data_IF_550016987430
#
_entry.id   IF_550016987430
#
_cell.length_a   1.000
_cell.length_b   1.000
_cell.length_c   1.000
_cell.angle_alpha   90.00
_cell.angle_beta   90.00
_cell.angle_gamma   90.00
#
_symmetry.space_group_name_H-M   'P 1'
#
loop_
_entity.id
_entity.type
_entity.pdbx_description
1 polymer ?
#
# COMPACT_ATOMS: atom_id res chain seq x y z
N UNK A 1 -10.48 23.79 36.33
CA UNK A 1 -10.49 23.33 35.41
C UNK A 1 -8.94 23.25 34.34
N UNK A 2 -8.17 22.13 35.00
CA UNK A 2 -6.78 22.13 33.59
C UNK A 2 -7.65 21.24 32.44
N UNK A 3 -6.74 21.90 31.38
CA UNK A 3 -7.01 21.38 30.15
C UNK A 3 -6.44 20.74 29.51
N UNK A 4 -5.79 19.21 30.17
CA UNK A 4 -4.59 18.34 29.83
C UNK A 4 -4.59 17.59 28.37
N UNK A 5 -4.62 18.59 27.57
CA UNK A 5 -4.28 18.09 26.20
C UNK A 5 -3.28 18.78 24.98
N UNK A 6 -2.48 19.52 25.28
CA UNK A 6 -1.64 19.90 24.32
C UNK A 6 -0.48 19.28 24.75
N UNK A 7 -0.54 17.78 23.90
CA UNK A 7 0.67 17.16 23.08
C UNK A 7 1.40 17.82 22.47
N UNK A 8 2.22 18.54 22.55
CA UNK A 8 3.17 19.77 21.75
C UNK A 8 4.44 18.02 21.15
N UNK A 9 4.42 17.23 20.67
CA UNK A 9 4.78 16.44 20.11
C UNK A 9 4.99 15.79 19.09
N UNK A 10 5.67 15.62 18.16
CA UNK A 10 5.36 14.75 17.01
C UNK A 10 4.24 13.32 17.19
N UNK A 11 3.44 13.49 17.19
CA UNK A 11 1.71 12.61 16.92
C UNK A 11 2.46 10.80 16.42
N UNK A 12 2.76 10.34 17.09
CA UNK A 12 3.32 8.68 16.66
C UNK A 12 2.71 8.51 15.68
N UNK A 13 3.26 8.01 14.13
CA UNK A 13 2.18 7.72 13.10
C UNK A 13 1.06 6.53 13.36
N UNK A 14 -0.21 6.78 13.57
CA UNK A 14 -1.48 5.99 13.26
C UNK A 14 -1.11 5.03 12.33
N UNK A 15 -0.86 3.61 13.41
CA UNK A 15 -1.22 2.33 12.24
C UNK A 15 -2.50 1.66 11.65
N UNK A 16 -3.61 2.47 12.30
CA UNK A 16 -4.90 1.93 12.76
C UNK A 16 -5.82 2.70 11.58
N UNK A 17 -5.63 3.21 10.77
CA UNK A 17 -5.68 3.65 10.24
C UNK A 17 -5.84 3.92 8.38
N UNK A 18 -4.79 3.32 8.09
CA UNK A 18 -4.54 2.89 6.73
C UNK A 18 -4.24 1.92 6.10
N UNK A 19 -5.01 1.74 5.04
CA UNK A 19 -5.08 0.26 4.36
C UNK A 19 -5.17 0.52 2.74
N UNK A 20 -4.03 -0.45 2.02
CA UNK A 20 -4.25 -0.18 0.27
C UNK A 20 -4.48 -0.95 0.37
N UNK A 21 -4.89 -1.34 -0.95
CA UNK A 21 -6.09 -2.23 -1.66
C UNK A 21 -6.26 -2.03 -3.05
N UNK A 22 -6.56 -3.22 -4.16
CA UNK A 22 -6.07 -3.10 -5.16
C UNK A 22 -6.37 -4.46 -5.64
N UNK A 23 -6.55 -4.60 -7.05
CA UNK A 23 -6.11 -5.57 -7.77
C UNK A 23 -4.71 -5.93 -9.17
N UNK A 24 -4.43 -6.77 -8.59
CA UNK A 24 -3.08 -6.54 -10.04
C UNK A 24 -4.04 -8.04 -11.39
N UNK A 25 -3.14 -7.63 -12.42
CA UNK A 25 -3.88 -8.21 -13.41
C UNK A 25 -3.01 -8.34 -14.10
N UNK A 26 -2.41 -9.73 -15.20
CA UNK A 26 -1.45 -10.36 -15.52
C UNK A 26 -2.27 -10.67 -16.88
N UNK A 27 -1.56 -10.14 -18.14
CA UNK A 27 -2.47 -10.03 -19.23
C UNK A 27 -3.24 -9.76 -19.87
N UNK A 28 -3.85 -8.54 -18.84
CA UNK A 28 -5.62 -8.24 -18.80
C UNK A 28 -6.40 -9.48 -18.00
N UNK A 29 -6.14 -10.17 -17.21
CA UNK A 29 -7.21 -11.25 -16.51
C UNK A 29 -6.07 -10.70 -14.93
N UNK A 30 -7.20 -10.91 -13.76
CA UNK A 30 -6.75 -10.56 -12.82
C UNK A 30 -5.91 -11.92 -12.42
N UNK A 31 -4.48 -11.97 -11.39
CA UNK A 31 -3.60 -12.73 -11.28
C UNK A 31 -2.78 -12.71 -10.42
N UNK A 32 -1.43 -13.17 -10.19
CA UNK A 32 -1.09 -13.30 -8.90
C UNK A 32 0.17 -12.76 -9.30
N UNK A 33 0.63 -11.50 -8.47
CA UNK A 33 1.79 -10.57 -8.34
C UNK A 33 2.30 -10.52 -7.17
N UNK A 34 3.33 -9.96 -7.05
CA UNK A 34 3.96 -9.49 -5.96
C UNK A 34 4.08 -7.79 -5.50
N UNK A 35 3.02 -7.34 -4.79
CA UNK A 35 2.80 -6.60 -4.43
C UNK A 35 3.54 -5.92 -3.51
N UNK A 36 4.51 -4.90 -3.67
CA UNK A 36 5.61 -4.02 -3.26
C UNK A 36 5.06 -2.71 -2.99
N UNK A 37 5.10 -2.22 -1.37
CA UNK A 37 4.88 -1.27 -1.11
C UNK A 37 5.93 -0.15 -0.64
N UNK A 38 6.71 1.15 -1.24
CA UNK A 38 7.70 1.37 -0.87
C UNK A 38 7.39 3.21 -0.70
N UNK A 39 8.09 3.82 0.00
CA UNK A 39 8.39 5.06 0.14
C UNK A 39 8.77 6.19 -0.88
N UNK A 40 8.15 7.07 -1.83
CA UNK A 40 8.33 6.91 -3.39
C UNK A 40 9.61 7.71 -3.53
N UNK A 41 10.05 8.96 -2.87
CA UNK A 41 11.49 9.12 -3.04
C UNK A 41 12.34 8.60 -2.42
N UNK A 42 12.79 7.91 -1.49
CA UNK A 42 13.62 7.05 -1.10
C UNK A 42 13.92 6.08 -1.15
N UNK A 43 12.80 5.26 -1.70
CA UNK A 43 12.73 3.56 -2.28
C UNK A 43 12.85 2.84 -1.32
N UNK A 44 12.70 3.15 -0.23
CA UNK A 44 12.50 1.83 0.95
C UNK A 44 11.44 1.30 1.10
N UNK A 45 11.86 0.15 1.18
CA UNK A 45 10.78 -1.43 1.14
C UNK A 45 10.25 -0.84 2.20
N UNK A 46 8.68 -0.68 2.44
CA UNK A 46 7.95 -1.24 3.63
C UNK A 46 7.35 -2.66 3.88
N UNK A 47 6.86 -2.45 2.81
CA UNK A 47 6.03 -3.90 2.95
C UNK A 47 5.95 -4.50 1.40
N UNK A 48 5.69 -5.92 1.89
CA UNK A 48 5.24 -6.71 0.21
C UNK A 48 4.47 -7.93 0.44
N UNK A 49 3.45 -8.10 -0.47
CA UNK A 49 2.50 -9.04 -0.34
C UNK A 49 2.22 -9.69 -1.21
N UNK A 50 1.35 -11.10 -1.38
CA UNK A 50 1.16 -11.71 -3.11
C UNK A 50 -0.24 -11.39 -2.95
N UNK A 51 -0.54 -10.80 -4.11
CA UNK A 51 -2.47 -11.17 -4.06
C UNK A 51 -2.54 -12.62 -4.16
N UNK A 52 -4.29 -12.34 -4.49
CA UNK A 52 -4.55 -13.80 -4.21
C UNK A 52 -4.59 -14.26 -5.86
N UNK A 53 -4.10 -15.38 -6.36
CA UNK A 53 -3.86 -15.64 -7.58
C UNK A 53 -4.94 -16.27 -8.72
N UNK A 54 -6.52 -16.05 -8.42
CA UNK A 54 -7.77 -15.73 -9.13
C UNK A 54 -8.76 -14.77 -9.04
N UNK A 55 -8.42 -13.73 -8.42
CA UNK A 55 -9.60 -12.47 -7.85
C UNK A 55 -7.82 -11.78 -8.24
N UNK A 56 -7.07 -11.51 -8.11
CA UNK A 56 -5.86 -10.62 -8.13
C UNK A 56 -5.55 -9.58 -7.00
N UNK A 57 -6.45 -9.87 -6.09
CA UNK A 57 -7.25 -9.21 -5.33
C UNK A 57 -5.80 -9.19 -4.01
N UNK A 58 -5.74 -7.84 -3.55
CA UNK A 58 -4.50 -7.75 -2.77
C UNK A 58 -5.39 -6.53 -1.23
N UNK A 59 -4.32 -6.62 -0.59
CA UNK A 59 -4.59 -5.72 0.81
C UNK A 59 -3.49 -5.60 2.18
N UNK A 60 -3.23 -4.52 1.84
CA UNK A 60 -1.88 -4.15 3.36
C UNK A 60 -2.83 -3.71 4.11
N UNK A 61 -2.95 -3.85 5.57
CA UNK A 61 -3.14 -2.94 6.72
C UNK A 61 -1.88 -2.61 7.54
N UNK A 62 -1.99 -2.27 8.80
CA UNK A 62 -1.34 -1.55 9.73
C UNK A 62 -0.15 -0.71 9.24
N UNK A 63 0.23 -0.08 7.95
CA UNK A 63 0.69 0.83 7.64
C UNK A 63 0.65 2.15 8.30
N UNK A 64 1.92 2.63 8.86
CA UNK A 64 1.74 3.86 9.46
C UNK A 64 1.16 4.70 8.34
N UNK A 65 0.59 5.75 9.20
CA UNK A 65 0.23 7.29 8.39
C UNK A 65 1.59 8.06 7.68
N UNK A 66 1.52 8.08 6.26
CA UNK A 66 1.76 8.73 5.25
C UNK A 66 1.36 10.24 4.61
N UNK A 67 2.40 10.91 4.37
CA UNK A 67 1.54 12.10 3.23
C UNK A 67 0.89 11.81 2.15
N UNK A 68 -0.14 12.36 1.62
CA UNK A 68 0.02 12.26 0.61
C UNK A 68 0.37 12.00 -0.44
N UNK A 69 0.43 10.89 -1.62
CA UNK A 69 1.77 10.76 -2.36
C UNK A 69 2.80 10.08 -2.22
N UNK A 70 3.19 10.00 -0.77
CA UNK A 70 4.73 9.38 0.05
C UNK A 70 4.79 8.21 -0.53
N UNK A 71 3.62 7.19 -0.85
CA UNK A 71 3.82 5.68 -1.58
C UNK A 71 3.78 5.76 -2.87
N UNK A 72 4.90 4.27 -3.23
CA UNK A 72 4.87 4.10 -4.46
C UNK A 72 4.25 2.78 -4.25
N UNK A 73 3.18 2.31 -4.93
CA UNK A 73 2.35 0.67 -5.27
C UNK A 73 3.18 0.26 -6.52
N UNK A 74 4.21 -1.23 -6.79
CA UNK A 74 4.16 -1.66 -7.31
C UNK A 74 3.81 -3.11 -7.62
N UNK A 75 3.60 -3.41 -8.77
CA UNK A 75 3.33 -5.35 -9.20
C UNK A 75 4.62 -5.51 -9.44
N UNK A 76 5.15 -6.77 -8.75
CA UNK A 76 6.51 -6.74 -9.58
C UNK A 76 5.90 -8.55 -9.92
N UNK A 77 6.88 -8.54 -11.02
CA UNK A 77 7.04 -10.25 -11.76
C UNK A 77 8.07 -10.44 -11.47
N UNK A 78 8.40 -11.41 -11.25
CA UNK A 78 9.60 -11.91 -10.72
C UNK A 78 10.20 -13.44 -11.58
N UNK A 79 9.10 -13.90 -12.63
CA UNK A 79 9.65 -14.90 -13.75
C UNK A 79 10.22 -13.65 -14.85
N UNK A 80 10.44 -12.32 -14.94
CA UNK A 80 11.08 -11.76 -16.19
C UNK A 80 10.15 -11.82 -17.09
N UNK A 81 9.46 -12.09 -17.37
CA UNK A 81 8.61 -12.77 -18.73
C UNK A 81 7.44 -11.31 -19.07
N UNK A 82 7.21 -10.02 -18.30
CA UNK A 82 6.17 -9.26 -18.26
C UNK A 82 6.77 -7.91 -17.53
N UNK A 83 6.21 -6.90 -18.55
CA UNK A 83 5.77 -5.99 -17.74
C UNK A 83 4.69 -5.44 -17.59
N UNK A 84 4.25 -5.69 -16.40
CA UNK A 84 2.89 -5.52 -16.30
C UNK A 84 2.18 -4.37 -15.57
N UNK A 85 1.01 -3.69 -16.54
CA UNK A 85 0.07 -2.60 -16.16
C UNK A 85 -0.38 -2.43 -15.13
N UNK A 86 -0.04 -2.46 -13.49
CA UNK A 86 -0.84 -1.80 -12.20
C UNK A 86 -1.78 -0.87 -12.07
N UNK A 87 -3.28 -1.61 -12.59
CA UNK A 87 -4.44 -0.13 -12.17
C UNK A 87 -4.49 -0.44 -11.02
N UNK A 88 -4.11 0.53 -10.51
CA UNK A 88 -4.04 0.70 -9.34
C UNK A 88 -5.14 1.31 -8.21
N UNK A 89 -6.15 1.35 -7.90
CA UNK A 89 -6.94 2.09 -7.36
C UNK A 89 -6.48 2.18 -5.91
N UNK A 90 -5.71 3.43 -5.45
CA UNK A 90 -5.71 3.58 -3.85
C UNK A 90 -7.18 4.59 -3.08
N UNK A 91 -8.14 4.00 -2.70
CA UNK A 91 -8.97 4.07 -1.94
C UNK A 91 -8.57 4.60 -0.12
N UNK A 92 -8.54 6.15 0.00
CA UNK A 92 -8.65 5.90 1.77
C UNK A 92 -9.81 5.16 2.31
N UNK A 93 -9.29 4.35 3.63
CA UNK A 93 -10.78 4.12 3.91
C UNK A 93 -11.29 5.38 5.11
N UNK A 94 -12.02 6.15 4.94
CA UNK A 94 -13.28 6.51 5.23
C UNK A 94 -13.83 5.78 6.08
N UNK A 95 -13.69 5.92 7.56
CA UNK A 95 -14.92 5.26 8.66
C UNK A 95 -16.35 5.57 8.51
#
# INVERSE_FOLDING_TARGET
>A
MLFDFIILGAVPPRTDRHRLAGITYVDGVPGKRLVVVEHRTTFVLLTAKWSDPVTGAWEIKGLPEYPERALRVLGVDHTGNYNDEVATYVSQVTA
#
